data_IF_253457349149
#
_entry.id   IF_253457349149
#
_cell.length_a   1.000
_cell.length_b   1.000
_cell.length_c   1.000
_cell.angle_alpha   90.00
_cell.angle_beta   90.00
_cell.angle_gamma   90.00
#
_symmetry.space_group_name_H-M   'P 1'
#
loop_
_entity.id
_entity.type
_entity.pdbx_description
1 polymer ?
#
# COMPACT_ATOMS: atom_id res chain seq x y z
N UNK A 1 9.28 -1.58 -2.09
CA UNK A 1 8.52 -1.49 -2.70
C UNK A 1 7.00 -1.45 -2.45
N UNK A 2 5.59 -0.88 -2.01
CA UNK A 2 4.65 -0.92 -1.79
C UNK A 2 4.31 -2.43 -1.63
N UNK A 3 4.26 -3.27 -2.85
CA UNK A 3 3.92 -4.71 -3.04
C UNK A 3 4.76 -5.90 -2.18
N UNK A 4 5.84 -4.99 -1.11
CA UNK A 4 6.47 -5.83 -0.17
C UNK A 4 5.88 -5.91 0.80
N UNK A 5 4.85 -5.26 1.46
CA UNK A 5 4.34 -4.92 2.76
C UNK A 5 3.90 -6.34 2.60
N UNK A 6 3.51 -6.68 3.54
CA UNK A 6 2.80 -7.92 3.75
C UNK A 6 1.81 -7.88 4.64
N UNK A 7 0.40 -6.98 4.33
CA UNK A 7 -0.66 -6.42 4.65
C UNK A 7 -1.52 -7.14 4.81
N UNK A 8 -1.53 -8.22 4.15
CA UNK A 8 -2.63 -9.98 4.60
C UNK A 8 -2.03 -10.79 5.28
N UNK A 9 -1.16 -10.53 5.41
CA UNK A 9 -0.61 -11.63 7.00
C UNK A 9 -1.02 -10.39 8.17
N UNK A 10 -1.22 -9.48 8.34
CA UNK A 10 -1.30 -8.22 9.04
C UNK A 10 -3.09 -8.47 8.93
N UNK A 11 -3.80 -8.88 8.13
CA UNK A 11 -5.14 -8.92 8.43
C UNK A 11 -5.72 -7.25 8.06
N UNK A 12 -4.53 -6.77 7.46
CA UNK A 12 -5.09 -5.48 6.92
C UNK A 12 -6.00 -5.22 5.61
N UNK A 13 -7.30 -4.60 6.09
CA UNK A 13 -8.58 -4.59 5.33
C UNK A 13 -8.15 -3.37 4.04
N UNK A 14 -7.41 -2.31 4.93
CA UNK A 14 -7.80 -0.68 4.29
C UNK A 14 -5.96 -0.21 4.68
N UNK A 15 -5.85 0.46 3.67
CA UNK A 15 -4.61 1.08 3.52
C UNK A 15 -4.44 2.71 2.94
N UNK A 16 -4.07 3.34 4.32
CA UNK A 16 -3.91 4.94 3.71
C UNK A 16 -2.96 5.28 3.41
N UNK A 17 -1.80 5.86 2.37
CA UNK A 17 -1.30 5.80 2.24
C UNK A 17 -0.67 7.75 2.57
N UNK A 18 0.07 7.76 3.57
CA UNK A 18 -0.07 9.13 4.11
C UNK A 18 1.86 9.17 4.01
N UNK A 19 2.70 8.70 3.44
CA UNK A 19 4.49 8.68 3.80
C UNK A 19 4.35 9.84 2.84
N UNK A 20 3.13 10.29 1.83
CA UNK A 20 3.82 11.03 0.68
C UNK A 20 5.27 10.66 -0.22
N UNK A 21 5.21 9.09 -0.37
CA UNK A 21 6.06 8.69 -1.71
C UNK A 21 5.44 8.12 -2.24
N UNK A 22 4.17 7.77 -2.05
CA UNK A 22 3.69 7.26 -3.19
C UNK A 22 2.41 7.87 -3.37
N UNK A 23 2.25 8.80 -4.47
CA UNK A 23 1.40 10.50 -4.72
C UNK A 23 0.61 9.83 -6.14
N UNK A 24 1.16 9.10 -6.26
CA UNK A 24 0.11 8.45 -7.80
C UNK A 24 -0.99 7.14 -7.12
N UNK A 25 -1.74 7.82 -8.06
CA UNK A 25 -2.88 6.68 -7.71
C UNK A 25 -2.26 5.26 -8.23
N UNK A 26 -1.57 5.04 -9.28
CA UNK A 26 -0.77 3.99 -9.51
C UNK A 26 0.12 3.49 -8.85
N UNK A 27 0.75 4.28 -8.28
CA UNK A 27 1.99 4.01 -6.59
C UNK A 27 1.09 3.39 -5.59
N UNK A 28 0.16 4.23 -5.04
CA UNK A 28 -0.51 3.99 -4.31
C UNK A 28 -1.65 2.27 -4.25
N UNK A 29 -1.91 2.30 -5.51
CA UNK A 29 -2.73 0.94 -5.93
C UNK A 29 -1.80 -0.31 -5.93
N UNK A 30 -0.59 -0.42 -6.15
CA UNK A 30 0.46 -1.06 -5.17
C UNK A 30 0.45 -1.68 -4.77
N UNK A 31 -0.21 -0.87 -2.79
CA UNK A 31 -0.70 -1.53 -2.25
C UNK A 31 -1.15 -2.89 -1.77
N UNK A 32 -2.49 -3.13 -2.86
CA UNK A 32 -3.46 -3.84 -3.13
C UNK A 32 -2.67 -5.23 -4.06
N UNK A 33 -1.39 -5.59 -4.09
CA UNK A 33 -0.77 -6.58 -4.58
C UNK A 33 0.13 -7.86 -3.44
#
# INVERSE_FOLDING_TARGET
DPTEIPWGIHGAEYVVESSGVFTTIEKASAHLK
#
